data_IF_714718464446
#
_entry.id   IF_714718464446
#
_cell.length_a   1.000
_cell.length_b   1.000
_cell.length_c   1.000
_cell.angle_alpha   90.00
_cell.angle_beta   90.00
_cell.angle_gamma   90.00
#
_symmetry.space_group_name_H-M   'P 1'
#
loop_
_entity.id
_entity.type
_entity.pdbx_description
1 polymer ?
#
# COMPACT_ATOMS: atom_id res chain seq x y z
N UNK A 1 4.42 -0.74 -17.47
CA UNK A 1 4.15 -1.44 -16.00
C UNK A 1 5.63 -2.35 -15.21
N UNK A 2 5.67 -3.54 -16.20
CA UNK A 2 7.36 -4.18 -15.73
C UNK A 2 8.06 -3.88 -14.92
N UNK A 3 8.22 -2.33 -16.05
CA UNK A 3 9.69 -1.38 -15.76
C UNK A 3 9.47 -0.70 -14.05
N UNK A 4 8.54 -0.40 -14.22
CA UNK A 4 8.28 0.73 -13.25
C UNK A 4 8.54 -0.18 -11.78
N UNK A 5 8.08 -1.55 -12.03
CA UNK A 5 7.48 -2.52 -10.53
C UNK A 5 8.63 -2.94 -10.30
N UNK A 6 9.05 -4.13 -10.86
CA UNK A 6 9.85 -4.83 -11.29
C UNK A 6 11.21 -4.82 -10.66
N UNK A 7 12.27 -3.17 -10.92
CA UNK A 7 13.35 -2.91 -10.22
C UNK A 7 13.11 -1.81 -9.31
N UNK A 8 14.80 -2.02 -8.04
CA UNK A 8 14.59 -0.83 -7.20
C UNK A 8 16.12 -0.53 -7.87
N UNK A 9 16.32 0.66 -6.80
CA UNK A 9 17.39 1.15 -6.73
C UNK A 9 18.34 0.70 -5.76
N UNK A 10 19.79 0.50 -5.37
CA UNK A 10 20.34 0.39 -4.19
C UNK A 10 20.64 1.78 -3.90
N UNK A 11 20.83 2.82 -2.67
CA UNK A 11 21.93 3.52 -1.93
C UNK A 11 23.01 3.39 -2.53
N UNK A 12 23.78 3.96 -3.18
CA UNK A 12 25.28 3.58 -3.29
C UNK A 12 25.39 2.98 -4.39
N UNK A 13 24.87 2.44 -5.84
CA UNK A 13 24.96 1.38 -7.05
C UNK A 13 24.45 2.71 -7.64
N UNK A 14 24.99 2.61 -8.92
CA UNK A 14 24.41 3.35 -10.02
C UNK A 14 23.45 2.30 -10.68
N UNK A 15 23.55 1.06 -10.58
CA UNK A 15 22.62 -0.17 -11.63
C UNK A 15 21.07 -0.33 -10.57
N UNK A 16 19.89 -0.84 -11.66
CA UNK A 16 18.89 -1.22 -10.35
C UNK A 16 18.92 -2.59 -10.35
N UNK A 17 18.31 -3.38 -9.39
CA UNK A 17 18.18 -4.44 -9.00
C UNK A 17 17.09 -4.93 -9.49
N UNK A 18 16.82 -6.12 -10.13
CA UNK A 18 15.21 -6.77 -9.91
C UNK A 18 15.07 -6.92 -8.42
N UNK A 19 13.68 -6.64 -8.16
CA UNK A 19 13.15 -6.51 -7.01
C UNK A 19 12.60 -7.68 -6.06
N UNK A 20 12.62 -8.71 -7.04
CA UNK A 20 12.22 -10.24 -6.73
C UNK A 20 13.62 -10.72 -6.31
N UNK A 21 14.59 -10.52 -6.61
CA UNK A 21 16.26 -10.44 -6.11
C UNK A 21 16.64 -10.25 -4.82
N UNK A 22 15.91 -9.44 -4.19
CA UNK A 22 16.16 -8.27 -2.84
C UNK A 22 14.66 -8.38 -2.29
N UNK A 23 13.53 -8.36 -2.49
CA UNK A 23 11.87 -8.29 -1.30
C UNK A 23 12.66 -9.63 -0.58
N UNK A 24 12.21 -8.76 0.90
CA UNK A 24 11.80 -9.85 2.28
C UNK A 24 10.61 -10.08 2.03
N UNK A 25 10.24 -10.98 2.89
CA UNK A 25 8.74 -11.28 2.60
C UNK A 25 8.40 -10.17 4.57
N UNK A 26 7.41 -9.64 4.21
CA UNK A 26 6.92 -8.53 5.30
C UNK A 26 5.49 -9.04 5.94
N UNK A 27 5.76 -8.48 7.53
CA UNK A 27 4.06 -8.95 8.20
C UNK A 27 3.31 -7.23 8.39
N UNK A 28 1.88 -7.92 8.67
CA UNK A 28 1.17 -6.62 8.90
C UNK A 28 0.83 -6.65 10.14
N UNK A 29 0.36 -6.00 11.16
CA UNK A 29 -0.41 -6.06 12.21
C UNK A 29 -2.06 -6.06 12.23
N UNK A 30 -2.65 -7.33 12.92
CA UNK A 30 -4.11 -7.17 12.90
C UNK A 30 -4.65 -6.13 13.45
N UNK A 31 -4.00 -5.25 14.21
CA UNK A 31 -4.41 -3.64 15.00
C UNK A 31 -3.30 -2.89 14.68
N UNK A 32 -3.72 -1.44 14.86
CA UNK A 32 -2.82 -0.34 14.66
C UNK A 32 -2.17 0.10 16.12
N UNK A 33 -1.12 0.17 15.97
CA UNK A 33 -0.11 0.34 16.99
C UNK A 33 -0.86 1.74 17.70
N UNK A 34 -1.69 2.75 16.86
CA UNK A 34 -1.64 3.91 17.86
C UNK A 34 -2.72 3.58 18.70
N UNK A 35 -3.60 2.81 18.41
CA UNK A 35 -4.74 2.34 19.03
C UNK A 35 -4.67 0.75 20.34
N UNK A 36 -3.45 0.30 20.26
CA UNK A 36 -2.90 -0.30 21.31
C UNK A 36 -1.97 0.60 21.87
N UNK A 37 -1.42 2.01 21.94
CA UNK A 37 -0.70 2.60 22.56
C UNK A 37 -1.96 3.70 23.52
N UNK A 38 -2.99 3.87 22.91
CA UNK A 38 -4.09 4.78 23.35
C UNK A 38 -4.88 3.54 24.71
N UNK A 39 -4.99 2.09 24.43
CA UNK A 39 -5.38 1.46 25.36
C UNK A 39 -4.85 1.38 26.19
N UNK A 40 -3.19 0.82 26.13
CA UNK A 40 -1.85 0.45 26.85
C UNK A 40 -2.16 2.02 27.91
N UNK A 41 -2.29 3.12 27.43
CA UNK A 41 -2.53 4.38 27.90
C UNK A 41 -3.63 4.82 29.09
N UNK A 42 -4.81 4.36 28.61
CA UNK A 42 -6.18 4.05 29.24
C UNK A 42 -5.83 2.92 30.47
N UNK A 43 -5.59 1.95 30.46
CA UNK A 43 -5.44 0.97 30.89
C UNK A 43 -4.48 1.10 32.29
N UNK A 44 -3.14 2.45 32.10
CA UNK A 44 -2.19 2.44 33.15
C UNK A 44 -2.80 3.78 33.71
N UNK A 45 -3.73 4.60 33.02
CA UNK A 45 -4.15 5.30 34.19
C UNK A 45 -5.57 5.22 34.93
N UNK A 46 -6.29 3.53 34.46
CA UNK A 46 -7.53 3.25 35.11
C UNK A 46 -8.07 1.96 36.15
N UNK A 47 -5.99 1.52 35.92
CA UNK A 47 -6.05 -0.34 36.42
C UNK A 47 -4.59 -0.77 37.20
N UNK A 48 -5.09 -1.81 38.51
CA UNK A 48 -4.09 -2.43 38.96
C UNK A 48 -3.25 -3.52 38.08
N UNK A 49 -1.93 -3.38 38.67
CA UNK A 49 -1.07 -3.55 37.84
C UNK A 49 -0.79 -5.24 37.25
N UNK A 50 -2.24 -6.01 37.95
CA UNK A 50 -2.51 -6.95 37.29
C UNK A 50 -3.38 -7.13 35.79
N UNK A 51 -3.64 -6.14 35.54
CA UNK A 51 -4.67 -6.15 34.11
C UNK A 51 -3.67 -5.78 33.05
N UNK A 52 -2.29 -5.68 33.74
CA UNK A 52 -1.30 -5.33 32.24
C UNK A 52 -1.47 -7.42 31.27
N UNK A 53 -1.70 -8.58 32.46
CA UNK A 53 -1.84 -9.38 31.24
C UNK A 53 -2.57 -10.00 30.52
N UNK A 54 -3.97 -8.57 30.47
CA UNK A 54 -4.81 -9.24 29.70
C UNK A 54 -4.85 -8.16 28.18
N UNK A 55 -3.68 -7.75 27.87
CA UNK A 55 -3.43 -6.82 26.40
C UNK A 55 -3.37 -8.08 25.77
N UNK A 56 -4.35 -7.78 24.43
CA UNK A 56 -4.42 -8.81 23.69
C UNK A 56 -3.19 -8.08 22.58
N UNK A 57 -2.06 -9.10 22.99
CA UNK A 57 -1.08 -9.79 21.89
C UNK A 57 -1.45 -9.17 19.95
N UNK A 58 -0.75 -8.38 19.51
CA UNK A 58 -0.78 -7.83 18.40
C UNK A 58 -0.39 -9.03 17.56
N UNK A 59 -1.18 -9.64 16.74
CA UNK A 59 -0.56 -10.46 15.78
C UNK A 59 -0.68 -10.19 14.72
N UNK A 60 0.69 -10.53 13.99
CA UNK A 60 1.45 -10.62 12.97
C UNK A 60 0.85 -11.70 11.72
N UNK A 61 0.56 -11.24 10.81
CA UNK A 61 0.05 -12.01 9.40
C UNK A 61 1.00 -11.93 8.35
N UNK A 62 1.19 -12.46 7.65
CA UNK A 62 1.61 -12.35 6.40
C UNK A 62 1.33 -11.24 5.24
N UNK A 63 1.99 -10.23 4.61
CA UNK A 63 1.24 -9.18 4.19
C UNK A 63 0.45 -9.61 2.61
N UNK A 64 1.25 -10.64 2.34
CA UNK A 64 0.52 -11.87 1.38
C UNK A 64 -0.56 -12.16 1.75
N UNK A 65 -0.81 -12.70 2.83
CA UNK A 65 -1.89 -13.52 3.48
C UNK A 65 -3.13 -12.00 3.72
N UNK A 66 -2.75 -10.95 4.25
CA UNK A 66 -3.80 -9.97 4.22
C UNK A 66 -4.25 -9.73 2.98
N UNK A 67 -3.46 -9.19 1.68
CA UNK A 67 -3.69 -9.08 0.65
C UNK A 67 -4.68 -10.21 -0.17
N UNK A 68 -5.05 -11.36 0.50
CA UNK A 68 -5.80 -12.17 -0.02
C UNK A 68 -7.09 -12.37 0.46
N UNK A 69 -7.01 -11.90 2.16
CA UNK A 69 -8.17 -11.89 2.83
C UNK A 69 -8.95 -11.14 3.17
N UNK A 70 -8.44 -9.44 2.99
CA UNK A 70 -8.89 -8.42 2.59
C UNK A 70 -8.76 -7.96 1.32
N UNK A 71 -10.25 -7.28 0.55
CA UNK A 71 -10.14 -7.04 -0.93
C UNK A 71 -10.14 -5.19 -0.67
N UNK A 72 -9.69 -4.49 0.17
CA UNK A 72 -9.39 -3.06 0.38
C UNK A 72 -8.70 -3.19 1.70
N UNK A 73 -7.14 -2.62 1.13
CA UNK A 73 -6.26 -2.71 2.33
C UNK A 73 -5.70 -1.43 2.44
N UNK A 74 -5.37 -0.86 3.92
CA UNK A 74 -4.86 0.68 4.27
C UNK A 74 -3.91 0.50 4.73
N UNK A 75 -2.51 0.06 4.28
CA UNK A 75 -1.49 0.35 4.86
C UNK A 75 -0.81 1.03 5.56
N UNK A 76 -0.54 1.37 6.75
CA UNK A 76 0.12 2.21 7.81
C UNK A 76 1.34 1.30 7.49
N UNK A 77 2.75 2.61 7.87
CA UNK A 77 4.24 2.06 8.44
C UNK A 77 4.76 3.51 8.64
N UNK A 78 5.72 3.17 9.18
CA UNK A 78 7.09 4.34 9.07
C UNK A 78 8.30 4.55 7.90
N UNK A 79 8.38 5.70 7.91
CA UNK A 79 9.30 5.60 6.52
C UNK A 79 10.17 4.83 6.68
N UNK A 80 10.83 4.23 5.74
CA UNK A 80 11.86 3.36 4.65
C UNK A 80 11.05 1.81 5.24
N UNK A 81 9.62 1.69 5.96
CA UNK A 81 9.36 0.31 6.52
C UNK A 81 8.66 -0.38 4.85
N UNK A 82 9.06 -0.33 4.04
CA UNK A 82 8.97 -1.04 2.53
C UNK A 82 7.26 -1.31 1.86
N UNK A 83 6.92 -0.21 2.44
CA UNK A 83 5.25 -0.27 1.82
C UNK A 83 5.18 -0.05 0.24
N UNK A 84 5.98 1.01 -0.58
CA UNK A 84 5.73 1.23 -1.90
C UNK A 84 6.76 0.12 -2.71
N UNK A 85 7.41 -1.03 -1.78
CA UNK A 85 8.11 -1.81 -2.11
C UNK A 85 7.30 -3.20 -1.83
N UNK A 86 6.38 -3.08 -1.06
CA UNK A 86 5.53 -4.09 -0.85
C UNK A 86 4.16 -4.22 -1.97
N UNK A 87 3.41 -2.97 -2.86
CA UNK A 87 3.33 -2.77 -3.70
C UNK A 87 3.29 -3.11 -5.09
N UNK A 88 5.02 -2.56 -5.00
CA UNK A 88 5.60 -3.10 -6.32
C UNK A 88 5.59 -4.81 -6.13
N UNK A 89 6.01 -5.11 -5.03
CA UNK A 89 5.73 -6.93 -5.06
C UNK A 89 4.55 -7.37 -5.31
N UNK A 90 3.78 -6.80 -4.65
CA UNK A 90 1.76 -6.96 -5.31
C UNK A 90 1.72 -7.09 -6.75
N UNK A 91 2.18 -6.10 -7.40
CA UNK A 91 1.84 -5.87 -8.40
C UNK A 91 2.70 -6.61 -9.38
N UNK A 92 3.78 -7.25 -8.94
CA UNK A 92 4.60 -8.24 -10.00
C UNK A 92 3.73 -9.66 -9.70
N UNK A 93 3.38 -10.15 -8.67
CA UNK A 93 2.43 -11.18 -8.45
C UNK A 93 1.30 -11.22 -9.27
N UNK A 94 0.53 -10.17 -9.33
CA UNK A 94 -0.38 -9.92 -10.40
C UNK A 94 -0.22 -10.17 -12.10
N UNK A 95 1.59 -9.48 -12.64
CA UNK A 95 2.00 -9.38 -13.13
C UNK A 95 1.74 -11.26 -13.66
N UNK A 96 2.36 -11.72 -12.82
CA UNK A 96 2.90 -13.00 -13.16
C UNK A 96 1.68 -14.13 -12.78
N UNK A 97 0.60 -13.48 -12.78
CA UNK A 97 -0.87 -14.70 -12.66
C UNK A 97 -1.15 -15.23 -11.77
N UNK A 98 -0.48 -14.76 -10.49
CA UNK A 98 -0.56 -15.37 -9.14
C UNK A 98 -1.67 -14.26 -8.57
N UNK A 99 -1.80 -13.14 -8.75
CA UNK A 99 -3.22 -12.61 -8.45
C UNK A 99 -3.93 -12.72 -9.82
N UNK A 100 -5.12 -13.06 -10.23
CA UNK A 100 -5.88 -12.99 -11.57
C UNK A 100 -6.27 -11.68 -11.38
N UNK A 101 -5.61 -11.14 -11.47
CA UNK A 101 -6.09 -9.20 -11.84
C UNK A 101 -5.12 -8.78 -12.47
N UNK A 102 -5.77 -7.16 -13.01
CA UNK A 102 -4.70 -6.38 -13.93
C UNK A 102 -4.47 -5.31 -13.42
N UNK A 103 -3.05 -5.20 -12.51
CA UNK A 103 -2.22 -4.16 -11.57
C UNK A 103 -2.21 -2.96 -11.93
N UNK A 104 -3.09 -1.56 -11.83
CA UNK A 104 -2.83 -0.10 -12.14
C UNK A 104 -2.38 0.35 -11.06
N UNK A 105 -0.99 0.92 -10.88
CA UNK A 105 -0.07 1.51 -9.79
C UNK A 105 -0.04 2.80 -10.04
N UNK A 106 -0.87 3.69 -8.88
CA UNK A 106 -0.67 4.92 -8.89
C UNK A 106 0.05 5.30 -7.96
N UNK A 107 0.71 6.32 -8.09
CA UNK A 107 1.56 7.22 -7.26
C UNK A 107 0.29 8.49 -6.83
N UNK A 108 0.38 8.58 -6.08
CA UNK A 108 -0.57 9.70 -5.28
C UNK A 108 -0.06 11.18 -5.53
N UNK A 109 1.46 11.25 -5.45
CA UNK A 109 1.71 12.41 -6.01
C UNK A 109 1.99 12.81 -7.40
N UNK A 110 2.16 12.12 -7.99
CA UNK A 110 2.27 12.32 -9.10
C UNK A 110 0.67 12.56 -10.33
N UNK A 111 -0.35 11.71 -9.22
CA UNK A 111 -1.99 12.21 -9.78
C UNK A 111 -1.67 13.65 -8.90
N UNK A 112 -1.63 13.94 -7.82
CA UNK A 112 -1.55 15.11 -7.68
C UNK A 112 -0.80 16.13 -8.35
N UNK A 113 0.21 16.19 -8.42
CA UNK A 113 0.91 17.03 -9.52
C UNK A 113 0.31 17.71 -10.89
N UNK A 114 -0.49 16.05 -10.88
CA UNK A 114 -0.83 16.23 -12.22
C UNK A 114 -2.01 17.33 -13.05
N UNK A 115 -2.85 17.35 -11.83
CA UNK A 115 -4.04 17.81 -11.87
C UNK A 115 -5.33 17.10 -12.62
N UNK A 116 -5.08 15.94 -13.08
CA UNK A 116 -6.12 15.02 -13.51
C UNK A 116 -6.59 14.68 -12.83
N UNK A 117 -7.82 13.77 -13.15
CA UNK A 117 -9.33 13.45 -12.50
C UNK A 117 -7.97 11.57 -12.25
N UNK A 118 -8.46 10.55 -11.02
CA UNK A 118 -7.75 9.55 -11.34
C UNK A 118 -7.76 8.29 -12.27
N UNK A 119 -8.83 8.42 -13.25
CA UNK A 119 -9.26 7.17 -14.39
C UNK A 119 -8.81 7.95 -15.60
N UNK A 120 -8.59 9.96 -16.17
CA UNK A 120 -7.76 9.90 -16.66
C UNK A 120 -6.35 9.78 -16.78
N UNK A 121 -5.84 10.07 -15.20
CA UNK A 121 -4.29 9.97 -15.23
C UNK A 121 -4.11 8.14 -15.26
N UNK A 122 -4.90 7.41 -14.83
CA UNK A 122 -4.37 6.24 -15.37
C UNK A 122 -5.07 5.70 -17.10
N UNK A 123 -5.58 6.27 -17.75
CA UNK A 123 -6.03 6.51 -19.15
C UNK A 123 -4.37 7.00 -19.73
N UNK A 124 -4.05 7.96 -19.48
CA UNK A 124 -2.77 8.56 -19.69
C UNK A 124 -1.68 7.73 -19.39
N UNK A 125 -1.67 7.07 -18.14
CA UNK A 125 -0.35 5.75 -18.50
C UNK A 125 -0.28 5.04 -18.97
N UNK A 126 -1.37 4.62 -19.45
CA UNK A 126 -1.67 3.87 -20.81
C UNK A 126 -1.07 3.76 -21.67
N UNK A 127 -1.83 5.18 -22.38
CA UNK A 127 -1.37 5.62 -23.93
C UNK A 127 0.34 6.30 -23.84
N UNK A 128 0.57 6.75 -22.73
CA UNK A 128 2.22 6.36 -23.16
C UNK A 128 2.99 5.16 -23.69
N UNK A 129 2.41 4.23 -22.92
CA UNK A 129 2.68 2.77 -23.57
C UNK A 129 2.13 2.33 -24.51
N UNK A 130 1.92 2.83 -25.44
CA UNK A 130 0.93 2.93 -27.11
C UNK A 130 -0.18 1.77 -26.76
N UNK A 131 -0.93 2.29 -25.84
CA UNK A 131 -2.18 0.92 -25.55
C UNK A 131 -3.07 1.18 -26.49
N UNK A 132 -3.66 0.55 -27.40
CA UNK A 132 -5.18 0.88 -28.37
C UNK A 132 -5.98 0.98 -27.01
N UNK A 133 -6.98 2.05 -27.71
CA UNK A 133 -8.65 2.35 -27.29
C UNK A 133 -8.09 2.32 -25.46
N UNK A 134 -6.90 3.15 -24.80
CA UNK A 134 -6.56 2.57 -23.45
C UNK A 134 -8.01 3.54 -22.25
N UNK A 135 -8.77 3.89 -22.81
CA UNK A 135 -9.92 4.62 -22.15
C UNK A 135 -11.31 3.48 -22.18
N UNK A 136 -11.38 2.52 -23.04
CA UNK A 136 -12.73 2.15 -23.48
C UNK A 136 -12.12 0.68 -22.80
N UNK A 137 -11.10 0.60 -22.49
CA UNK A 137 -10.40 -0.82 -22.37
C UNK A 137 -10.54 -0.87 -20.52
N UNK A 138 -9.61 0.77 -20.06
CA UNK A 138 -9.49 1.05 -18.80
C UNK A 138 -11.20 0.98 -18.09
N UNK A 139 -11.90 1.59 -18.45
CA UNK A 139 -13.42 1.41 -18.01
C UNK A 139 -14.27 0.22 -17.82
N UNK A 140 -13.78 -0.70 -18.55
CA UNK A 140 -14.22 -2.26 -19.50
C UNK A 140 -13.98 -2.26 -17.96
N UNK A 141 -12.23 -2.82 -17.70
CA UNK A 141 -11.57 -3.53 -16.85
C UNK A 141 -12.13 -2.81 -15.07
N UNK A 142 -12.21 -2.00 -14.92
CA UNK A 142 -12.76 -1.23 -13.76
C UNK A 142 -14.27 -1.98 -13.16
N UNK A 143 -15.14 -1.70 -14.21
CA UNK A 143 -16.47 -2.31 -14.54
C UNK A 143 -16.79 -3.55 -14.17
N UNK A 144 -15.73 -4.29 -14.68
CA UNK A 144 -15.38 -5.91 -14.49
C UNK A 144 -14.91 -6.05 -13.09
N UNK A 145 -14.64 -5.53 -12.16
CA UNK A 145 -13.74 -5.35 -10.93
C UNK A 145 -12.58 -5.81 -11.19
N UNK A 146 -11.90 -6.28 -12.83
CA UNK A 146 -10.78 -7.24 -12.88
C UNK A 146 -9.67 -6.56 -12.81
N UNK A 147 -9.03 -4.85 -12.92
CA UNK A 147 -8.37 -4.46 -11.73
C UNK A 147 -7.81 -4.69 -10.68
N UNK A 148 -6.64 -4.89 -9.96
CA UNK A 148 -6.10 -4.66 -9.40
C UNK A 148 -5.61 -3.16 -8.87
N UNK A 149 -6.45 -2.36 -7.92
CA UNK A 149 -5.25 -0.84 -8.02
C UNK A 149 -4.93 -0.64 -7.04
N UNK A 150 -3.59 0.24 -6.85
CA UNK A 150 -2.08 0.24 -6.06
C UNK A 150 -2.37 1.39 -5.92
N UNK A 151 -2.65 2.22 -4.99
CA UNK A 151 -2.40 3.46 -4.54
C UNK A 151 -1.09 4.32 -3.49
N UNK A 152 -0.32 4.67 -4.08
CA UNK A 152 1.05 4.87 -3.47
C UNK A 152 1.53 6.14 -2.57
N UNK A 153 1.19 6.07 -1.61
CA UNK A 153 1.90 7.46 -0.92
C UNK A 153 1.02 8.53 -0.75
N UNK A 154 -0.51 8.37 -0.07
CA UNK A 154 -1.13 9.58 0.40
C UNK A 154 -0.28 10.45 1.47
N UNK A 155 0.01 10.32 2.25
CA UNK A 155 0.84 11.28 2.67
C UNK A 155 1.91 12.33 2.23
N UNK A 156 2.37 11.63 1.26
CA UNK A 156 3.20 12.24 0.24
C UNK A 156 2.47 13.61 -0.79
N UNK A 157 1.12 13.49 -0.68
CA UNK A 157 0.04 14.90 -1.45
C UNK A 157 0.21 16.07 -0.64
N UNK A 158 1.28 16.33 -1.00
CA UNK A 158 1.41 17.79 0.12
C UNK A 158 1.26 18.80 -1.18
N UNK A 159 0.53 19.87 -0.82
CA UNK A 159 0.18 21.33 -1.73
C UNK A 159 -1.18 21.68 -0.54
N UNK A 160 -0.71 23.15 0.39
CA UNK A 160 -1.83 23.86 0.95
C UNK A 160 -3.17 22.82 0.77
N UNK A 161 -4.07 22.54 2.00
CA UNK A 161 -4.92 22.04 2.38
C UNK A 161 -5.93 21.84 1.50
N UNK A 162 -6.58 22.90 0.47
CA UNK A 162 -7.74 22.39 -0.37
C UNK A 162 -7.36 21.75 -1.45
N UNK A 163 -6.17 20.95 -2.40
CA UNK A 163 -5.36 20.34 -3.19
C UNK A 163 -5.85 18.83 -2.40
N UNK A 164 -5.56 18.47 -1.08
CA UNK A 164 -5.41 17.70 -0.04
C UNK A 164 -7.15 17.17 -0.21
N UNK A 165 -7.83 17.86 0.74
CA UNK A 165 -9.19 17.51 0.44
C UNK A 165 -9.98 17.10 -0.59
N UNK A 166 -9.51 17.97 -1.72
CA UNK A 166 -9.87 17.48 -3.51
C UNK A 166 -9.48 16.03 -3.66
N UNK A 167 -8.32 15.90 -3.29
CA UNK A 167 -7.86 14.61 -3.18
C UNK A 167 -8.36 13.16 -2.69
N UNK A 168 -8.56 13.33 -1.53
CA UNK A 168 -9.37 12.58 -0.71
C UNK A 168 -10.65 12.13 -0.80
N UNK A 169 -11.03 13.67 -1.55
CA UNK A 169 -12.81 13.40 -2.27
C UNK A 169 -12.75 12.38 -3.30
N UNK A 170 -11.71 12.70 -4.02
CA UNK A 170 -11.65 12.16 -5.84
C UNK A 170 -11.55 10.48 -5.24
N UNK A 171 -10.59 10.00 -3.98
CA UNK A 171 -10.10 9.05 -3.65
C UNK A 171 -11.57 7.95 -2.94
N UNK A 172 -12.35 8.81 -2.59
CA UNK A 172 -13.76 7.93 -1.90
C UNK A 172 -14.29 7.64 -3.20
N UNK A 173 -14.77 9.06 -3.52
CA UNK A 173 -16.02 8.50 -4.85
C UNK A 173 -15.19 7.33 -6.12
N UNK A 174 -13.96 7.56 -5.80
CA UNK A 174 -13.13 6.35 -7.15
C UNK A 174 -13.58 4.82 -6.15
N UNK A 175 -13.39 4.92 -4.60
CA UNK A 175 -13.48 3.75 -3.90
C UNK A 175 -15.11 3.27 -4.39
N UNK A 176 -15.84 4.46 -3.81
CA UNK A 176 -17.42 3.60 -3.98
C UNK A 176 -17.59 3.00 -5.17
N UNK A 177 -17.22 4.22 -6.19
CA UNK A 177 -17.87 3.69 -7.46
C UNK A 177 -16.85 2.49 -8.12
N UNK A 178 -16.02 1.98 -7.90
CA UNK A 178 -15.16 1.11 -8.21
C UNK A 178 -15.21 -0.09 -7.16
N UNK A 179 -16.37 -0.29 -6.31
CA UNK A 179 -16.13 -0.98 -5.08
C UNK A 179 -15.71 -2.83 -4.70
N UNK A 180 -16.07 -3.19 -6.23
CA UNK A 180 -16.06 -4.31 -6.68
C UNK A 180 -14.32 -5.12 -6.80
N UNK A 181 -13.77 -3.71 -7.29
CA UNK A 181 -12.00 -3.65 -7.56
C UNK A 181 -11.17 -3.64 -6.29
N UNK A 182 -10.24 -4.91 -6.00
CA UNK A 182 -9.17 -5.05 -4.82
C UNK A 182 -8.52 -4.08 -5.11
N UNK A 183 -8.35 -3.07 -3.45
CA UNK A 183 -7.23 -1.81 -3.30
C UNK A 183 -6.15 -2.06 -2.60
N UNK A 184 -5.34 -1.34 -2.66
CA UNK A 184 -4.47 -1.56 -1.71
C UNK A 184 -4.08 0.35 -1.40
N UNK A 185 -3.96 1.02 -0.36
CA UNK A 185 -3.42 2.01 -0.29
C UNK A 185 -2.90 2.41 0.73
N UNK A 186 -1.49 3.26 0.88
CA UNK A 186 -0.43 3.48 1.43
C UNK A 186 -0.23 4.79 2.16
N UNK A 187 -0.10 5.13 3.28
CA UNK A 187 0.55 6.05 3.76
C UNK A 187 1.36 6.11 5.60
N UNK A 188 2.01 7.04 5.59
CA UNK A 188 2.61 7.72 7.14
C UNK A 188 1.54 6.86 8.21
N UNK A 189 1.98 6.41 9.17
CA UNK A 189 1.18 6.18 10.61
C UNK A 189 1.08 7.59 11.16
N UNK A 190 1.91 8.71 11.04
CA UNK A 190 1.45 9.84 11.40
C UNK A 190 0.29 10.76 10.42
N UNK A 191 -0.15 10.32 9.93
CA UNK A 191 -1.44 11.15 8.86
C UNK A 191 -2.89 10.71 9.19
N UNK A 192 -2.83 10.31 10.51
CA UNK A 192 -4.07 9.80 10.59
C UNK A 192 -5.65 10.20 10.32
N UNK A 193 -5.38 11.83 9.92
CA UNK A 193 -6.82 11.97 10.13
C UNK A 193 -7.94 11.41 8.86
N UNK A 194 -7.06 10.48 8.04
CA UNK A 194 -7.99 9.91 6.99
C UNK A 194 -9.03 8.59 7.61
N UNK A 195 -10.29 8.71 6.99
CA UNK A 195 -11.48 7.86 7.10
C UNK A 195 -11.91 7.20 6.53
N UNK A 196 -10.92 6.05 5.24
CA UNK A 196 -11.75 5.42 4.25
C UNK A 196 -12.37 3.95 4.54
N UNK A 197 -13.62 4.45 5.38
CA UNK A 197 -14.58 3.37 5.55
C UNK A 197 -14.89 2.27 5.10
N UNK A 198 -14.61 2.08 3.85
CA UNK A 198 -14.44 0.61 3.04
C UNK A 198 -13.29 -0.48 3.58
N UNK A 199 -12.05 0.26 3.91
CA UNK A 199 -10.97 -0.58 3.96
C UNK A 199 -10.68 -1.11 5.56
N UNK A 200 -9.87 -1.92 5.57
CA UNK A 200 -9.60 -2.39 6.56
C UNK A 200 -7.90 -2.19 6.75
N UNK A 201 -7.46 -1.31 8.18
CA UNK A 201 -6.59 -0.74 8.33
C UNK A 201 -5.24 -1.61 8.91
N UNK A 202 -4.30 -1.84 8.47
CA UNK A 202 -3.08 -2.65 8.74
C UNK A 202 -1.84 -2.13 8.87
N UNK A 203 -1.17 -2.20 9.89
CA UNK A 203 0.06 -1.32 10.12
C UNK A 203 1.56 -2.35 9.51
N UNK A 204 2.29 -2.01 9.26
CA UNK A 204 3.21 -2.77 8.48
C UNK A 204 4.22 -2.77 9.41
N UNK A 205 4.38 -4.12 9.74
CA UNK A 205 5.32 -4.20 11.29
C UNK A 205 7.22 -4.47 11.21
N UNK A 206 7.73 -4.17 11.68
CA UNK A 206 9.09 -4.35 11.73
C UNK A 206 9.39 -5.63 11.91
N UNK A 207 10.94 -5.70 10.93
CA UNK A 207 11.16 -7.48 10.28
C UNK A 207 11.23 -8.20 11.88
N UNK A 208 11.09 -9.27 12.10
CA UNK A 208 11.20 -10.01 13.02
C UNK A 208 12.95 -10.55 12.76
N UNK A 209 13.55 -11.40 14.01
CA UNK A 209 15.07 -12.03 13.77
C UNK A 209 15.13 -12.64 12.18
N UNK A 210 13.81 -13.70 11.85
CA UNK A 210 14.23 -14.44 10.36
C UNK A 210 14.38 -13.60 9.11
N UNK A 211 12.74 -12.39 9.46
CA UNK A 211 13.02 -11.74 7.92
C UNK A 211 14.31 -11.06 8.16
N UNK A 212 15.03 -10.18 9.46
CA UNK A 212 16.33 -9.70 8.88
C UNK A 212 17.25 -10.34 8.63
N UNK A 213 17.59 -11.84 9.27
CA UNK A 213 18.43 -12.48 8.55
C UNK A 213 18.38 -12.98 6.93
N UNK A 214 17.21 -13.07 6.33
CA UNK A 214 16.86 -12.92 5.29
C UNK A 214 17.23 -11.59 4.47
N UNK A 215 16.50 -10.59 5.08
CA UNK A 215 17.52 -9.41 4.25
C UNK A 215 18.30 -9.14 4.54
N UNK A 216 19.45 -9.55 5.37
CA UNK A 216 21.07 -8.64 5.97
C UNK A 216 21.46 -9.99 4.38
N UNK A 217 21.22 -11.70 4.35
CA UNK A 217 21.83 -12.43 3.69
C UNK A 217 21.33 -11.82 1.96
N UNK A 218 20.46 -11.21 1.44
CA UNK A 218 19.61 -11.23 0.19
C UNK A 218 20.46 -9.52 -0.15
N UNK A 219 20.55 -8.78 0.93
CA UNK A 219 21.58 -7.36 0.74
C UNK A 219 23.03 -7.58 0.89
N UNK A 220 23.20 -8.45 2.19
CA UNK A 220 24.65 -8.81 1.86
C UNK A 220 25.74 -9.03 0.97
N UNK A 221 24.74 -9.82 0.48
CA UNK A 221 25.26 -10.62 -0.92
C UNK A 221 25.63 -9.64 -2.00
N UNK A 222 25.19 -8.50 -2.40
CA UNK A 222 24.99 -7.37 -3.19
C UNK A 222 26.51 -6.67 -3.00
#
# INVERSE_FOLDING_TARGET
MYERVGFVRILGRMDSEPLENVFTHVNVLDKLSAEQRYNIRKLMAESNPRDFGRLERVKRIPGDDAVLKFPKLFILGKPGAGKTTFLKHTALRAIKHEIKKVPLFVALRELSDSGMEIVEFMTHQLLVHRFPEPEQFLVRLLEKGDALILFDGLDEVNLADSRRGEMIRQLNEFVFRYSNCPMLMTCRVAATNYSFTQFEYVEMADFDMVQMGDYIDLWGML
#
